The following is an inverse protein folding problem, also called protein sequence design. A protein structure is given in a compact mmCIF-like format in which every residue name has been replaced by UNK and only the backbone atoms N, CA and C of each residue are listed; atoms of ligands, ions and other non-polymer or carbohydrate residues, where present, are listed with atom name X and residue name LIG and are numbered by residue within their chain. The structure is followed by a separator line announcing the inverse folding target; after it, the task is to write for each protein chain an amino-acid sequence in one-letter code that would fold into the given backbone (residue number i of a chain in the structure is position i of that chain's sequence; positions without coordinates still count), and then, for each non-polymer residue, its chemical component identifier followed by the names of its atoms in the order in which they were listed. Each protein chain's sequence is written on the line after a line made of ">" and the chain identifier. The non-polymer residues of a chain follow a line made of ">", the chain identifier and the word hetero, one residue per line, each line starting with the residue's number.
data_IF_423458083589
#
_entry.id   IF_423458083589
#
_cell.length_a   1.000
_cell.length_b   1.000
_cell.length_c   1.000
_cell.angle_alpha   90.00
_cell.angle_beta   90.00
_cell.angle_gamma   90.00
#
_symmetry.space_group_name_H-M   'P 1'
#
loop_
_entity.id
_entity.type
_entity.pdbx_description
1 polymer ?
#
# COMPACT_ATOMS: atom_id res chain seq x y z
N UNK A 1 64.54 -77.92 -63.81
CA UNK A 1 64.96 -77.27 -62.50
C UNK A 1 64.12 -76.13 -62.46
N UNK A 2 63.15 -76.62 -61.35
CA UNK A 2 62.19 -75.32 -60.76
C UNK A 2 62.61 -73.79 -60.80
N UNK A 3 62.06 -73.12 -60.57
CA UNK A 3 62.53 -72.15 -58.94
C UNK A 3 61.54 -70.78 -59.35
N UNK A 4 60.61 -70.97 -58.31
CA UNK A 4 60.03 -69.47 -57.80
C UNK A 4 59.12 -68.50 -58.28
N UNK A 5 57.69 -68.64 -57.98
CA UNK A 5 56.71 -67.68 -58.78
C UNK A 5 56.77 -66.35 -57.77
N UNK A 6 57.51 -65.32 -58.42
CA UNK A 6 57.51 -64.02 -57.21
C UNK A 6 56.34 -63.64 -57.90
N UNK A 7 55.21 -63.32 -56.99
CA UNK A 7 54.17 -62.57 -56.91
C UNK A 7 54.46 -60.88 -56.74
N UNK A 8 54.49 -59.87 -57.87
CA UNK A 8 54.63 -58.72 -57.57
C UNK A 8 53.07 -57.98 -57.48
N UNK A 9 53.39 -57.42 -56.20
CA UNK A 9 52.35 -56.89 -55.75
C UNK A 9 52.07 -55.06 -56.28
N UNK A 10 50.84 -55.47 -57.01
CA UNK A 10 50.20 -54.07 -57.99
C UNK A 10 50.08 -53.02 -56.58
N UNK A 11 50.85 -52.15 -56.22
CA UNK A 11 50.29 -51.01 -55.44
C UNK A 11 49.00 -50.23 -55.79
N UNK A 12 48.05 -49.91 -55.33
CA UNK A 12 47.09 -48.98 -55.98
C UNK A 12 47.29 -47.70 -55.32
N UNK A 13 47.42 -47.10 -56.59
CA UNK A 13 47.63 -45.88 -56.52
C UNK A 13 46.77 -44.55 -55.72
N UNK A 14 47.35 -44.25 -54.44
CA UNK A 14 46.65 -43.48 -53.50
C UNK A 14 46.08 -42.13 -54.10
N UNK A 15 44.78 -42.08 -54.44
CA UNK A 15 43.80 -41.66 -54.98
C UNK A 15 43.54 -40.52 -53.41
N UNK A 16 43.93 -39.68 -53.31
CA UNK A 16 44.16 -38.73 -52.16
C UNK A 16 42.83 -38.25 -51.38
N UNK A 17 41.45 -38.91 -51.31
CA UNK A 17 40.61 -38.57 -50.18
C UNK A 17 41.15 -38.00 -49.36
N UNK A 18 41.19 -36.73 -48.98
CA UNK A 18 42.04 -36.22 -47.52
C UNK A 18 40.86 -36.33 -46.05
N UNK A 19 41.41 -36.31 -45.11
CA UNK A 19 40.65 -36.66 -43.75
C UNK A 19 39.41 -35.54 -43.87
N UNK A 20 39.31 -34.67 -44.94
CA UNK A 20 38.33 -34.17 -45.03
C UNK A 20 36.95 -34.41 -45.60
N UNK A 21 37.13 -35.43 -46.52
CA UNK A 21 35.70 -36.41 -47.36
C UNK A 21 35.14 -37.33 -46.12
N UNK A 22 36.16 -38.31 -44.92
CA UNK A 22 35.82 -38.64 -44.45
C UNK A 22 35.26 -38.06 -43.09
N UNK A 23 35.82 -36.95 -42.64
CA UNK A 23 34.63 -36.05 -41.65
C UNK A 23 33.74 -35.57 -42.37
N UNK A 24 33.47 -35.53 -43.73
CA UNK A 24 32.11 -34.68 -43.85
C UNK A 24 31.26 -36.11 -43.75
N UNK A 25 31.29 -37.83 -44.50
CA UNK A 25 30.84 -38.62 -43.98
C UNK A 25 30.42 -38.88 -42.45
N UNK A 26 31.23 -38.46 -41.37
CA UNK A 26 30.84 -39.30 -40.18
C UNK A 26 30.09 -37.74 -39.90
N UNK A 27 29.99 -36.51 -40.10
CA UNK A 27 29.19 -35.29 -39.99
C UNK A 27 28.00 -35.70 -40.36
N UNK A 28 27.31 -36.05 -40.92
CA UNK A 28 26.08 -36.02 -41.64
C UNK A 28 25.04 -37.63 -40.59
N UNK A 29 26.16 -38.25 -40.31
CA UNK A 29 25.57 -39.22 -39.61
C UNK A 29 25.36 -39.00 -38.24
N UNK A 30 26.41 -38.20 -37.31
CA UNK A 30 26.17 -37.16 -36.12
C UNK A 30 24.75 -36.14 -36.57
N UNK A 31 24.49 -36.01 -37.12
CA UNK A 31 23.56 -34.74 -36.76
C UNK A 31 21.91 -35.17 -36.70
N UNK A 32 21.67 -36.38 -37.17
CA UNK A 32 20.39 -37.12 -36.74
C UNK A 32 20.17 -37.29 -35.50
N UNK A 33 20.87 -37.48 -34.60
CA UNK A 33 20.76 -38.41 -33.17
C UNK A 33 21.82 -37.12 -31.76
N UNK A 34 21.66 -36.11 -31.59
CA UNK A 34 22.82 -35.32 -30.93
C UNK A 34 21.69 -34.70 -29.93
N UNK A 35 21.61 -34.47 -28.98
CA UNK A 35 20.99 -34.02 -27.65
C UNK A 35 21.72 -32.24 -27.83
N UNK A 36 21.06 -31.67 -27.50
CA UNK A 36 21.52 -30.11 -27.45
C UNK A 36 23.11 -29.58 -27.12
N UNK A 37 24.25 -30.75 -26.30
CA UNK A 37 25.32 -30.34 -26.33
C UNK A 37 26.15 -30.96 -27.41
N UNK A 38 25.60 -30.74 -28.78
CA UNK A 38 27.08 -31.17 -29.65
C UNK A 38 26.44 -30.09 -30.64
N UNK A 39 25.35 -29.48 -30.36
CA UNK A 39 25.63 -28.12 -31.50
C UNK A 39 27.04 -27.45 -31.31
N UNK A 40 27.31 -26.88 -33.23
CA UNK A 40 28.20 -26.64 -32.71
C UNK A 40 28.49 -24.84 -32.29
N UNK A 41 29.29 -24.71 -31.40
CA UNK A 41 29.38 -23.68 -30.14
C UNK A 41 29.69 -21.97 -31.31
N UNK A 42 30.37 -22.72 -32.19
CA UNK A 42 31.28 -21.11 -33.21
C UNK A 42 29.64 -20.75 -34.18
N UNK A 43 28.72 -21.73 -34.19
CA UNK A 43 27.57 -21.22 -34.77
C UNK A 43 26.41 -20.00 -33.98
N UNK A 44 26.85 -20.27 -32.84
CA UNK A 44 25.84 -19.58 -32.05
C UNK A 44 26.42 -18.65 -30.87
N UNK A 45 27.27 -18.05 -31.83
CA UNK A 45 27.59 -16.62 -31.05
C UNK A 45 27.21 -15.38 -30.95
N UNK A 46 27.64 -14.74 -30.22
CA UNK A 46 27.04 -13.60 -29.97
C UNK A 46 27.70 -12.45 -31.84
N UNK A 47 26.43 -11.44 -32.17
CA UNK A 47 27.40 -10.74 -32.98
C UNK A 47 27.96 -9.63 -32.51
N UNK A 48 27.78 -9.41 -31.41
CA UNK A 48 28.47 -8.27 -30.52
C UNK A 48 28.81 -8.58 -28.98
N UNK A 49 30.23 -8.84 -28.51
CA UNK A 49 30.65 -9.16 -27.33
C UNK A 49 30.43 -8.40 -26.30
N UNK A 50 30.71 -7.03 -27.03
CA UNK A 50 30.27 -5.99 -26.16
C UNK A 50 28.80 -5.34 -25.76
N UNK A 51 28.15 -5.16 -26.50
CA UNK A 51 26.91 -5.35 -26.17
C UNK A 51 26.53 -6.23 -25.39
N UNK A 52 26.76 -7.64 -25.67
CA UNK A 52 26.41 -8.93 -25.20
C UNK A 52 26.32 -8.56 -23.71
N UNK A 53 27.21 -8.15 -23.24
CA UNK A 53 28.35 -8.20 -22.21
C UNK A 53 27.66 -6.93 -21.04
N UNK A 54 27.30 -5.54 -21.76
CA UNK A 54 26.07 -4.77 -21.46
C UNK A 54 25.04 -4.77 -21.19
N UNK A 55 24.33 -5.62 -21.93
CA UNK A 55 22.91 -6.30 -21.99
C UNK A 55 23.16 -7.05 -20.21
N UNK A 56 24.40 -8.19 -20.68
CA UNK A 56 24.28 -9.41 -19.34
C UNK A 56 24.35 -8.34 -17.89
N UNK A 57 25.06 -7.55 -17.83
CA UNK A 57 25.19 -7.11 -16.78
C UNK A 57 24.55 -6.13 -16.34
N UNK A 58 23.60 -5.46 -17.12
CA UNK A 58 22.36 -4.65 -16.43
C UNK A 58 21.42 -6.01 -16.10
N UNK A 59 21.49 -6.57 -17.32
CA UNK A 59 19.98 -8.11 -16.53
C UNK A 59 20.26 -8.47 -15.39
N UNK A 60 21.76 -8.89 -14.81
CA UNK A 60 22.13 -9.32 -13.42
C UNK A 60 21.73 -8.22 -12.76
N UNK A 61 22.29 -7.00 -12.87
CA UNK A 61 21.86 -5.57 -11.78
C UNK A 61 20.43 -5.57 -11.50
N UNK A 62 19.59 -5.68 -12.66
CA UNK A 62 17.95 -5.92 -12.22
C UNK A 62 17.49 -7.22 -11.78
N UNK A 63 18.44 -8.44 -12.09
CA UNK A 63 17.86 -9.48 -11.27
C UNK A 63 18.46 -9.10 -9.79
N UNK A 64 19.37 -8.90 -9.19
CA UNK A 64 19.80 -8.85 -8.15
C UNK A 64 19.33 -7.92 -7.42
N UNK A 65 18.50 -6.32 -7.92
CA UNK A 65 17.64 -5.55 -7.63
C UNK A 65 16.28 -6.35 -7.12
N UNK A 66 15.84 -7.57 -7.88
CA UNK A 66 14.50 -7.89 -7.48
C UNK A 66 14.63 -8.89 -6.44
N UNK A 67 15.54 -9.73 -5.98
CA UNK A 67 16.06 -10.30 -4.99
C UNK A 67 15.73 -9.89 -3.64
N UNK A 68 14.58 -10.36 -3.13
CA UNK A 68 14.07 -9.66 -1.71
C UNK A 68 13.94 -10.65 -0.74
N UNK A 69 14.27 -10.71 0.93
CA UNK A 69 14.08 -11.94 1.77
C UNK A 69 12.52 -12.43 1.27
N UNK A 70 12.49 -13.38 1.26
CA UNK A 70 10.96 -14.18 0.98
C UNK A 70 10.35 -14.28 2.27
N UNK A 71 9.09 -13.26 2.49
CA UNK A 71 8.10 -13.32 3.53
C UNK A 71 7.16 -13.83 3.24
N UNK A 72 6.83 -14.66 4.47
CA UNK A 72 5.35 -15.63 4.66
C UNK A 72 4.01 -14.51 4.06
N UNK A 73 3.24 -14.43 3.08
CA UNK A 73 1.39 -13.23 3.22
C UNK A 73 1.05 -14.59 4.03
N UNK A 74 0.28 -13.32 5.08
CA UNK A 74 -0.67 -14.22 5.66
C UNK A 74 -2.18 -13.31 5.60
N UNK A 75 -2.19 -12.63 4.59
CA UNK A 75 -3.20 -11.80 4.37
C UNK A 75 -4.85 -12.87 3.88
N UNK A 76 -5.64 -12.93 4.09
CA UNK A 76 -6.84 -13.82 4.00
C UNK A 76 -7.36 -13.30 2.46
N UNK A 77 -8.17 -14.44 1.65
CA UNK A 77 -8.69 -14.18 0.75
C UNK A 77 -9.24 -12.55 0.34
N UNK A 78 -10.29 -12.29 1.37
CA UNK A 78 -11.22 -11.37 1.82
C UNK A 78 -9.80 -10.17 2.65
N UNK A 79 -9.61 -9.19 1.88
CA UNK A 79 -8.22 -8.49 2.57
C UNK A 79 -9.36 -7.23 3.59
N UNK A 80 -9.14 -7.45 5.14
CA UNK A 80 -9.56 -6.18 5.75
C UNK A 80 -9.18 -4.83 5.38
N UNK A 81 -9.93 -3.68 5.55
CA UNK A 81 -9.50 -2.30 5.19
C UNK A 81 -7.83 -1.88 5.12
N UNK A 82 -7.75 -1.19 4.50
CA UNK A 82 -6.57 -1.06 4.65
C UNK A 82 -6.15 0.37 5.17
N UNK A 83 -5.42 0.63 6.28
CA UNK A 83 -5.54 1.75 6.81
C UNK A 83 -4.30 3.23 6.38
N UNK A 84 -4.90 3.88 6.21
CA UNK A 84 -4.83 5.56 5.82
C UNK A 84 -4.46 6.16 6.48
N UNK A 85 -3.17 6.50 6.92
CA UNK A 85 -3.09 7.28 8.02
C UNK A 85 -3.01 8.78 7.55
N UNK A 86 -3.81 10.13 7.88
CA UNK A 86 -3.55 11.34 7.24
C UNK A 86 -2.83 11.88 8.87
N UNK A 87 -1.17 12.24 8.50
CA UNK A 87 -0.11 12.74 9.68
C UNK A 87 -0.25 14.07 8.67
N UNK A 88 0.21 15.43 9.95
CA UNK A 88 0.89 16.34 9.50
C UNK A 88 0.55 17.29 10.65
N UNK A 89 1.36 18.20 10.79
CA UNK A 89 1.45 19.81 12.08
C UNK A 89 0.19 19.71 12.32
N UNK A 90 -0.07 20.89 13.14
CA UNK A 90 -1.64 21.90 13.33
C UNK A 90 -1.66 22.49 12.16
N UNK A 91 -3.24 22.81 11.71
CA UNK A 91 -3.32 23.72 10.71
C UNK A 91 -3.39 23.23 9.54
N UNK A 92 -2.07 22.11 9.13
CA UNK A 92 -2.24 21.79 7.96
C UNK A 92 -3.60 21.66 6.91
N UNK A 93 -4.59 21.26 7.33
CA UNK A 93 -5.92 21.04 6.47
C UNK A 93 -5.32 19.33 6.24
N UNK A 94 -5.39 18.76 7.71
CA UNK A 94 -5.55 17.30 7.52
C UNK A 94 -7.26 16.75 8.04
N UNK A 95 -7.98 17.64 8.63
CA UNK A 95 -9.66 17.23 8.29
C UNK A 95 -10.26 17.68 6.95
N UNK A 96 -9.86 18.68 5.91
CA UNK A 96 -10.17 19.38 5.12
C UNK A 96 -9.59 18.42 3.51
N UNK A 97 -8.26 17.36 3.58
CA UNK A 97 -8.07 16.55 2.95
C UNK A 97 -9.14 15.36 2.96
N UNK A 98 -9.23 14.68 3.94
CA UNK A 98 -9.92 13.83 4.73
C UNK A 98 -11.77 14.18 3.70
N UNK A 99 -11.81 14.90 4.01
CA UNK A 99 -13.32 15.51 3.54
C UNK A 99 -13.02 15.31 1.94
N UNK A 100 -12.47 16.06 1.56
CA UNK A 100 -12.08 15.77 0.06
C UNK A 100 -11.88 14.61 -0.58
N UNK A 101 -10.94 13.86 0.65
CA UNK A 101 -10.88 12.10 -0.47
C UNK A 101 -11.88 11.45 -0.28
N UNK A 102 -13.02 11.39 1.02
CA UNK A 102 -13.71 10.66 1.26
C UNK A 102 -15.27 11.44 0.24
N UNK A 103 -14.91 12.47 -0.32
CA UNK A 103 -15.91 13.08 -0.93
C UNK A 103 -15.69 12.82 -2.95
N UNK A 104 -14.23 12.70 -3.04
CA UNK A 104 -14.07 12.17 -4.16
C UNK A 104 -14.54 10.46 -4.58
N UNK A 105 -14.24 9.32 -2.94
CA UNK A 105 -14.63 8.27 -3.68
C UNK A 105 -15.78 8.10 -3.46
N UNK A 106 -17.02 8.50 -2.13
CA UNK A 106 -17.82 8.08 -1.83
C UNK A 106 -19.19 9.42 -2.69
N UNK A 107 -19.00 10.21 -3.68
CA UNK A 107 -19.49 11.22 -3.71
C UNK A 107 -20.37 12.35 -2.50
N UNK A 108 -20.68 11.47 -1.61
CA UNK A 108 -21.09 12.51 -0.72
C UNK A 108 -20.37 13.29 0.35
N UNK A 109 -20.61 14.52 0.27
CA UNK A 109 -19.88 15.47 1.47
C UNK A 109 -20.10 14.70 3.10
N UNK A 110 -19.21 14.92 3.94
CA UNK A 110 -19.51 14.66 5.18
C UNK A 110 -19.05 15.92 6.37
N UNK A 111 -20.01 16.20 6.92
CA UNK A 111 -19.99 17.65 8.15
C UNK A 111 -18.94 17.71 8.66
N UNK A 112 -18.76 16.66 9.66
CA UNK A 112 -17.84 16.75 10.74
C UNK A 112 -17.16 14.96 10.69
N UNK A 113 -15.94 15.07 10.65
CA UNK A 113 -15.22 13.98 10.79
C UNK A 113 -14.73 13.15 11.85
N UNK A 114 -14.97 12.30 12.76
CA UNK A 114 -14.41 11.81 13.76
C UNK A 114 -13.71 10.17 13.77
N UNK A 115 -13.00 9.85 14.52
CA UNK A 115 -12.43 8.65 14.47
C UNK A 115 -11.94 8.49 12.95
N UNK A 116 -12.56 6.83 12.64
CA UNK A 116 -12.18 6.00 11.44
C UNK A 116 -13.01 6.19 10.58
N UNK A 117 -12.95 6.49 9.18
CA UNK A 117 -13.94 6.32 8.05
C UNK A 117 -13.22 5.79 7.47
N UNK A 118 -14.38 4.49 7.34
CA UNK A 118 -14.09 3.11 6.15
C UNK A 118 -14.67 3.63 5.07
N UNK A 119 -14.15 3.37 4.24
CA UNK A 119 -14.64 3.48 2.42
C UNK A 119 -14.49 2.28 1.56
N UNK A 120 -15.32 2.01 0.65
CA UNK A 120 -14.95 1.11 -0.69
C UNK A 120 -14.30 2.12 -1.76
N UNK A 121 -13.05 1.62 -1.96
CA UNK A 121 -12.19 2.55 -3.50
C UNK A 121 -12.54 1.40 -4.51
N UNK A 122 -12.19 0.26 -4.29
CA UNK A 122 -12.02 -0.55 -5.58
C UNK A 122 -12.96 -1.92 -5.62
N UNK A 123 -13.27 -2.72 -6.27
CA UNK A 123 -14.00 -3.94 -6.58
C UNK A 123 -13.11 -4.81 -5.21
N UNK A 124 -11.76 -4.89 -5.07
CA UNK A 124 -10.70 -5.65 -4.18
C UNK A 124 -10.21 -5.05 -2.86
N UNK A 125 -10.66 -3.83 -3.04
CA UNK A 125 -9.86 -2.96 -2.04
C UNK A 125 -11.21 -1.89 -1.45
N UNK A 126 -10.93 -2.08 0.26
CA UNK A 126 -11.42 -1.00 1.24
C UNK A 126 -10.38 0.03 1.92
N UNK A 127 -10.73 1.05 2.09
CA UNK A 127 -9.43 1.75 2.85
C UNK A 127 -10.08 2.48 4.44
N UNK A 128 -9.52 2.18 5.42
CA UNK A 128 -10.09 3.34 6.30
C UNK A 128 -9.05 4.24 6.61
N UNK A 129 -9.21 5.41 6.78
CA UNK A 129 -8.94 6.65 6.68
C UNK A 129 -9.32 7.32 7.83
N UNK A 130 -8.26 7.47 8.64
CA UNK A 130 -7.80 7.69 10.24
C UNK A 130 -6.97 9.29 9.92
N UNK A 131 -7.91 10.22 10.68
CA UNK A 131 -6.90 11.43 11.31
C UNK A 131 -5.87 11.44 12.46
N UNK A 132 -4.70 11.48 12.30
CA UNK A 132 -3.77 11.64 13.62
C UNK A 132 -3.80 12.44 14.30
N UNK A 133 -4.29 12.63 15.19
CA UNK A 133 -3.80 13.95 16.55
C UNK A 133 -2.01 14.42 16.36
N UNK A 134 -2.17 15.65 16.96
CA UNK A 134 -0.88 15.88 17.63
C UNK A 134 0.33 15.39 18.09
N UNK A 135 -0.31 14.86 19.19
CA UNK A 135 0.08 13.63 19.90
C UNK A 135 0.98 12.75 19.99
N UNK A 136 2.26 12.76 20.55
CA UNK A 136 2.83 11.86 20.25
C UNK A 136 3.13 10.39 20.44
N UNK A 137 1.87 10.33 21.39
CA UNK A 137 1.32 9.12 21.94
C UNK A 137 0.28 8.28 20.61
N UNK A 138 -0.25 9.06 20.46
CA UNK A 138 -1.09 9.33 18.83
C UNK A 138 -0.52 8.67 18.06
N UNK A 139 0.67 9.38 17.56
CA UNK A 139 1.65 9.52 16.62
C UNK A 139 2.18 7.57 16.37
N UNK A 140 2.36 7.48 17.73
CA UNK A 140 3.52 6.17 17.85
C UNK A 140 2.47 4.59 17.81
N UNK A 141 1.12 5.26 18.00
CA UNK A 141 -0.17 3.86 17.57
C UNK A 141 -0.12 4.05 16.59
N UNK A 142 -0.24 5.07 15.86
CA UNK A 142 -0.40 5.11 14.37
C UNK A 142 0.74 4.68 13.41
N UNK A 143 1.77 4.94 13.82
CA UNK A 143 2.91 4.30 12.89
C UNK A 143 2.56 2.65 13.35
N UNK A 144 2.73 2.18 14.11
CA UNK A 144 2.26 0.77 14.55
C UNK A 144 1.22 -0.01 13.46
N UNK A 145 0.51 1.31 13.37
CA UNK A 145 -0.75 0.61 12.76
C UNK A 145 -1.42 0.84 11.42
N UNK A 146 -0.71 1.58 11.09
CA UNK A 146 -0.91 2.44 9.45
C UNK A 146 0.30 1.85 8.58
N UNK A 147 -0.98 1.30 7.39
CA UNK A 147 -0.20 0.74 5.88
C UNK A 147 0.39 2.01 5.36
N UNK A 148 -0.80 2.82 4.91
CA UNK A 148 -0.01 4.31 4.07
C UNK A 148 -0.08 5.10 4.93
N UNK A 149 0.63 6.05 4.74
CA UNK A 149 0.98 7.34 5.46
C UNK A 149 0.82 8.15 4.69
N UNK A 150 -0.50 8.84 4.57
CA UNK A 150 -0.36 10.76 3.68
C UNK A 150 0.23 11.89 4.45
N UNK A 151 1.41 12.10 4.53
CA UNK A 151 2.41 13.03 5.09
C UNK A 151 1.93 14.33 4.47
N UNK A 152 1.43 15.47 5.55
CA UNK A 152 0.64 16.27 4.78
C UNK A 152 2.32 17.10 5.69
N UNK A 153 2.76 18.43 3.88
CA UNK A 153 3.82 19.43 4.57
C UNK A 153 2.92 20.76 4.31
N UNK A 154 3.64 21.72 5.45
CA UNK A 154 2.60 23.30 4.58
C UNK A 154 4.23 23.39 3.71
N UNK A 155 3.94 23.86 2.54
CA UNK A 155 4.76 24.63 1.46
C UNK A 155 5.12 26.16 1.63
N UNK A 156 4.46 26.83 2.48
CA UNK A 156 5.06 27.88 2.57
C UNK A 156 5.77 28.11 4.14
N UNK A 157 5.33 27.14 5.63
CA UNK A 157 6.48 27.37 6.33
C UNK A 157 7.80 26.11 6.17
N UNK A 158 7.22 24.87 5.38
CA UNK A 158 7.99 23.70 5.39
C UNK A 158 8.24 22.55 5.73
N UNK A 159 9.04 22.08 5.98
CA UNK A 159 9.02 21.08 7.18
C UNK A 159 9.18 21.04 9.01
N UNK A 160 8.24 20.61 9.47
CA UNK A 160 7.89 21.12 10.71
C UNK A 160 8.46 19.93 11.74
N UNK A 161 8.76 20.21 13.15
CA UNK A 161 9.62 19.15 13.94
C UNK A 161 8.85 18.06 14.06
N UNK A 162 7.60 17.92 14.28
CA UNK A 162 6.62 16.94 14.29
C UNK A 162 6.56 15.37 13.18
N UNK A 163 6.91 16.25 11.80
CA UNK A 163 7.23 15.76 10.99
C UNK A 163 8.09 14.22 10.88
N UNK A 164 8.98 14.92 11.55
CA UNK A 164 10.42 14.61 11.50
C UNK A 164 10.32 13.46 12.94
N UNK A 165 9.45 13.64 13.63
CA UNK A 165 9.49 13.10 14.98
C UNK A 165 8.39 11.89 14.44
N UNK A 166 7.41 11.90 13.49
CA UNK A 166 6.40 10.50 13.05
C UNK A 166 7.43 9.79 12.59
N UNK A 167 8.25 10.90 11.24
CA UNK A 167 8.94 9.90 10.24
C UNK A 167 10.10 8.75 10.77
N UNK A 168 11.04 9.51 12.62
CA UNK A 168 11.65 8.32 12.98
C UNK A 168 11.11 7.43 13.93
N UNK A 169 9.52 8.21 14.04
CA UNK A 169 9.01 6.86 15.02
C UNK A 169 8.61 5.88 14.04
N UNK A 170 8.26 6.04 12.62
CA UNK A 170 8.05 5.09 12.12
C UNK A 170 9.29 4.12 11.46
N UNK A 171 10.80 4.99 11.07
CA UNK A 171 11.64 4.22 10.81
C UNK A 171 11.82 3.27 11.83
N UNK A 172 11.76 3.24 13.29
CA UNK A 172 11.76 2.14 14.50
C UNK A 172 11.02 0.87 14.54
N UNK A 173 9.59 1.36 14.43
CA UNK A 173 8.68 0.55 14.24
C UNK A 173 8.80 -0.33 12.72
N UNK A 174 9.25 0.25 12.03
CA UNK A 174 9.14 -0.25 10.26
C UNK A 174 8.17 0.97 9.17
N UNK A 175 8.94 1.31 8.66
CA UNK A 175 8.63 2.20 7.50
C UNK A 175 7.27 2.01 6.82
N UNK A 176 6.14 2.55 6.99
CA UNK A 176 5.02 2.25 6.27
C UNK A 176 5.18 2.83 4.96
N UNK A 177 4.36 2.75 3.96
CA UNK A 177 4.26 3.22 2.54
C UNK A 177 4.14 4.53 3.10
N UNK A 178 4.85 5.06 2.54
CA UNK A 178 4.56 7.41 2.84
C UNK A 178 4.11 8.17 1.39
N UNK A 179 3.43 8.63 1.32
CA UNK A 179 3.34 9.39 0.71
C UNK A 179 3.05 10.91 0.95
N UNK A 180 3.94 11.63 0.12
CA UNK A 180 3.55 13.41 0.57
C UNK A 180 2.91 14.36 0.15
N UNK A 181 2.14 14.74 0.31
CA UNK A 181 1.11 15.81 0.45
C UNK A 181 1.41 17.36 0.38
N UNK A 182 2.11 18.12 -0.47
CA UNK A 182 2.26 19.73 -0.05
C UNK A 182 0.79 21.02 -0.21
N UNK A 183 0.84 21.28 0.60
CA UNK A 183 -0.15 22.20 0.58
C UNK A 183 0.29 23.58 1.12
N UNK A 184 -0.50 24.26 0.68
CA UNK A 184 -0.60 25.83 1.12
C UNK A 184 0.25 26.55 -0.06
N UNK A 185 0.50 26.22 -0.88
CA UNK A 185 0.60 26.77 -2.07
C UNK A 185 0.19 27.70 -2.54
N UNK A 186 -0.98 28.24 -2.51
CA UNK A 186 -1.73 29.78 -2.80
C UNK A 186 -1.11 30.81 -2.07
N UNK A 187 -0.55 30.11 -0.81
CA UNK A 187 0.40 31.70 0.23
C UNK A 187 1.47 32.00 -0.52
N UNK A 188 2.11 31.29 -1.68
CA UNK A 188 3.27 31.61 -2.26
C UNK A 188 2.85 32.43 -3.75
N UNK A 189 2.95 33.85 -3.64
CA UNK A 189 2.62 34.96 -4.84
C UNK A 189 3.57 34.41 -5.95
N UNK A 190 4.61 33.75 -5.75
CA UNK A 190 5.50 34.45 -7.02
C UNK A 190 5.67 33.01 -7.30
N UNK A 191 5.23 32.46 -8.81
CA UNK A 191 5.51 32.04 -9.70
C UNK A 191 6.66 30.70 -9.45
N UNK A 192 8.06 31.45 -9.57
CA UNK A 192 9.30 31.20 -9.55
C UNK A 192 9.78 30.52 -8.39
N UNK A 193 9.30 31.17 -7.28
CA UNK A 193 9.65 31.02 -5.64
C UNK A 193 8.79 30.17 -6.04
N UNK A 194 7.41 29.31 -5.92
CA UNK A 194 6.79 27.95 -6.06
C UNK A 194 7.16 27.03 -6.58
N UNK A 195 8.05 27.10 -7.77
CA UNK A 195 9.04 25.80 -8.47
C UNK A 195 10.54 25.61 -7.69
N UNK A 196 10.77 26.54 -7.41
CA UNK A 196 12.20 26.45 -6.41
C UNK A 196 12.05 25.61 -4.92
N UNK A 197 10.64 26.27 -3.88
CA UNK A 197 10.46 25.67 -2.83
C UNK A 197 9.96 24.11 -2.99
N UNK A 198 9.25 23.99 -4.55
CA UNK A 198 8.41 22.60 -5.01
C UNK A 198 10.03 21.71 -4.65
N UNK A 199 10.72 22.41 -5.39
CA UNK A 199 12.27 21.58 -5.62
C UNK A 199 12.82 21.39 -4.21
N UNK A 200 13.36 22.29 -3.45
CA UNK A 200 13.71 21.94 -1.98
C UNK A 200 13.24 21.02 -1.47
N UNK A 201 11.79 21.34 -1.46
CA UNK A 201 11.14 20.66 -0.36
C UNK A 201 11.22 18.86 -0.74
N UNK A 202 10.98 19.00 -2.18
CA UNK A 202 10.98 17.79 -2.45
C UNK A 202 12.34 16.71 -2.55
N UNK A 203 13.38 17.15 -2.31
CA UNK A 203 14.54 16.59 -2.57
C UNK A 203 14.77 16.88 -0.78
N UNK A 204 14.64 17.43 -0.27
CA UNK A 204 14.46 17.15 1.39
C UNK A 204 13.83 16.18 1.76
N UNK A 205 11.92 15.85 1.42
CA UNK A 205 11.85 14.77 1.54
C UNK A 205 12.29 13.13 0.72
N UNK A 206 12.56 12.98 -0.32
CA UNK A 206 13.64 12.00 -0.91
C UNK A 206 14.83 12.19 -0.34
N UNK A 207 15.57 12.86 0.72
CA UNK A 207 16.57 12.42 1.80
C UNK A 207 15.81 11.91 2.92
N UNK A 208 14.76 12.03 3.53
CA UNK A 208 13.99 11.98 5.20
C UNK A 208 13.65 10.21 4.56
N UNK A 209 12.68 9.88 3.72
CA UNK A 209 12.11 9.26 3.17
C UNK A 209 12.53 8.10 2.63
N UNK A 210 12.57 8.30 1.22
CA UNK A 210 13.97 7.46 0.40
C UNK A 210 13.51 8.32 -1.39
N UNK A 211 14.99 7.89 -1.48
CA UNK A 211 15.06 8.54 -3.07
C UNK A 211 13.74 8.53 -4.20
N UNK A 212 13.03 9.32 -4.67
CA UNK A 212 12.06 9.10 -5.30
C UNK A 212 10.69 9.04 -4.71
N UNK A 213 10.17 9.56 -3.47
CA UNK A 213 9.21 8.67 -2.87
C UNK A 213 8.51 9.94 -3.76
N UNK A 214 7.17 9.83 -3.73
CA UNK A 214 5.91 10.39 -4.70
C UNK A 214 5.71 11.52 -3.60
N UNK A 215 5.82 13.09 -4.19
CA UNK A 215 4.55 14.01 -3.86
C UNK A 215 3.81 14.62 -4.58
N UNK A 216 2.81 15.05 -3.84
CA UNK A 216 1.44 15.47 -4.76
C UNK A 216 1.45 16.93 -4.30
N UNK A 217 0.77 18.03 -5.30
CA UNK A 217 0.56 19.31 -4.67
C UNK A 217 -0.51 19.46 -4.50
N UNK A 218 -1.13 20.41 -3.63
CA UNK A 218 -2.63 21.03 -3.48
C UNK A 218 -2.07 22.23 -3.79
N UNK A 219 -2.76 22.64 -5.10
CA UNK A 219 -2.41 24.21 -5.33
C UNK A 219 -3.35 25.22 -4.59
N UNK A 220 -4.04 25.13 -3.68
CA UNK A 220 -5.59 25.59 -2.63
C UNK A 220 -6.63 25.55 -2.91
N UNK A 221 -7.47 26.03 -2.10
CA UNK A 221 -8.58 25.92 -1.65
C UNK A 221 -9.58 27.01 -2.30
N UNK A 222 -10.83 25.85 -2.73
CA UNK A 222 -12.17 26.86 -3.51
C UNK A 222 -13.16 26.05 -2.99
N UNK A 223 -14.07 27.33 -1.61
CA UNK A 223 -14.92 27.19 -1.40
C UNK A 223 -15.07 26.33 -0.30
N UNK A 224 -13.26 26.35 0.44
CA UNK A 224 -13.44 25.75 1.42
C UNK A 224 -12.94 23.69 1.16
N UNK A 225 -12.98 23.92 -0.33
CA UNK A 225 -12.68 22.42 -0.44
C UNK A 225 -11.35 22.12 -1.86
N UNK A 226 -10.31 21.23 -1.57
CA UNK A 226 -9.47 20.98 -2.50
C UNK A 226 -9.80 20.60 -3.55
N UNK A 227 -9.21 21.51 -4.98
CA UNK A 227 -9.15 21.27 -6.21
C UNK A 227 -9.31 19.60 -6.52
N UNK A 228 -10.56 19.36 -7.45
CA UNK A 228 -11.31 18.03 -7.29
C UNK A 228 -10.02 17.43 -8.43
N UNK A 229 -9.58 17.92 -9.16
CA UNK A 229 -8.68 17.19 -10.61
C UNK A 229 -7.10 16.77 -9.37
N UNK A 230 -6.99 17.52 -8.65
CA UNK A 230 -5.65 17.17 -7.69
C UNK A 230 -6.04 16.21 -6.75
N UNK A 231 -6.78 15.90 -5.92
CA UNK A 231 -7.27 15.11 -4.79
C UNK A 231 -7.67 14.02 -6.09
N UNK A 232 -8.38 13.80 -7.37
CA UNK A 232 -8.58 12.40 -8.10
C UNK A 232 -7.52 12.15 -7.98
N UNK A 233 -6.35 12.49 -8.52
CA UNK A 233 -5.25 12.27 -8.84
C UNK A 233 -4.27 11.07 -7.38
N UNK A 234 -4.95 11.91 -6.32
CA UNK A 234 -4.01 11.54 -5.16
C UNK A 234 -4.94 10.13 -5.23
N UNK A 235 -6.22 9.93 -4.74
CA UNK A 235 -7.15 8.59 -5.03
C UNK A 235 -7.05 7.92 -5.97
N UNK A 236 -6.31 7.92 -6.81
CA UNK A 236 -5.98 7.28 -7.86
C UNK A 236 -4.79 6.02 -7.49
N UNK A 237 -3.90 7.02 -7.27
CA UNK A 237 -2.80 6.49 -6.45
C UNK A 237 -2.88 5.77 -4.73
N UNK A 238 -3.30 6.16 -4.29
CA UNK A 238 -4.04 5.76 -3.23
C UNK A 238 -4.80 3.75 -3.58
N UNK A 239 -5.49 4.33 -4.43
CA UNK A 239 -6.09 3.13 -4.63
C UNK A 239 -5.52 1.88 -5.29
N UNK A 240 -4.26 2.32 -6.23
CA UNK A 240 -3.43 1.34 -6.77
C UNK A 240 -2.35 1.25 -5.73
N UNK A 241 -1.79 1.52 -5.06
CA UNK A 241 -0.83 1.06 -4.13
C UNK A 241 -0.48 0.08 -3.30
N UNK A 242 0.47 -0.56 -3.41
CA UNK A 242 1.06 -2.13 -3.08
C UNK A 242 1.72 -1.99 -1.93
N UNK A 243 0.97 -2.93 -1.12
CA UNK A 243 2.14 -2.69 0.58
C UNK A 243 2.48 -3.95 0.71
N UNK A 244 4.03 -3.63 1.25
CA UNK A 244 4.25 -4.78 1.92
C UNK A 244 4.38 -4.81 3.57
N UNK A 245 4.30 -6.44 3.72
CA UNK A 245 4.06 -7.02 4.61
C UNK A 245 5.72 -6.75 5.90
N UNK A 246 5.14 -6.07 6.96
CA UNK A 246 5.68 -5.94 7.91
C UNK A 246 5.70 -7.54 9.37
N UNK A 247 7.11 -7.55 9.53
CA UNK A 247 7.07 -8.64 10.45
C UNK A 247 6.00 -8.87 11.81
N UNK A 248 5.93 -7.44 12.47
CA UNK A 248 5.39 -6.93 13.73
C UNK A 248 3.61 -7.03 13.10
N UNK A 249 3.04 -6.63 11.55
CA UNK A 249 1.87 -6.97 11.68
C UNK A 249 1.05 -7.84 11.18
N UNK A 250 2.19 -8.96 11.15
CA UNK A 250 1.84 -10.85 10.30
C UNK A 250 2.05 -11.30 11.31
N UNK A 251 2.82 -10.88 12.59
CA UNK A 251 2.90 -11.70 13.41
C UNK A 251 1.79 -12.00 14.07
N UNK A 252 0.99 -10.36 14.70
CA UNK A 252 0.19 -9.97 15.99
C UNK A 252 -0.88 -9.87 15.28
N UNK A 253 -1.97 -10.25 15.58
CA UNK A 253 -3.43 -10.04 15.38
C UNK A 253 -3.18 -8.18 16.13
N UNK A 254 -4.38 -7.53 15.70
CA UNK A 254 -4.79 -6.34 16.39
C UNK A 254 -6.16 -5.47 15.41
N UNK A 255 -6.56 -4.38 16.37
CA UNK A 255 -7.77 -4.38 15.39
C UNK A 255 -7.47 -2.79 15.78
N UNK A 256 -8.09 -2.06 14.99
CA UNK A 256 -8.64 -0.73 14.61
C UNK A 256 -9.71 -0.16 14.77
N UNK A 257 -10.24 0.09 16.49
CA UNK A 257 -11.50 0.63 16.51
C UNK A 257 -12.86 1.15 16.28
N UNK A 258 -13.20 0.81 15.19
CA UNK A 258 -14.36 1.65 14.61
C UNK A 258 -15.03 2.46 15.29
N UNK A 259 -15.82 1.54 16.36
CA UNK A 259 -17.06 1.90 17.25
C UNK A 259 -17.13 1.62 18.46
N UNK A 260 -17.17 2.32 19.83
CA UNK A 260 -17.43 1.86 20.80
C UNK A 260 -18.81 2.11 21.90
N UNK A 261 -18.72 1.06 22.11
CA UNK A 261 -19.95 0.93 23.16
C UNK A 261 -19.49 0.90 24.83
N UNK A 262 -20.50 1.18 25.47
CA UNK A 262 -20.95 0.93 26.75
C UNK A 262 -21.71 -0.24 27.47
N UNK A 263 -21.70 -1.16 27.83
CA UNK A 263 -22.74 -2.26 27.88
C UNK A 263 -22.96 -2.16 29.56
N UNK A 264 -22.23 -1.30 30.25
CA UNK A 264 -22.54 -1.29 31.55
C UNK A 264 -24.07 -1.02 32.23
N UNK A 265 -24.64 -1.14 33.08
CA UNK A 265 -26.06 -0.68 33.29
C UNK A 265 -26.20 0.59 33.73
N UNK A 266 -27.20 0.93 33.41
CA UNK A 266 -26.98 2.56 34.10
C UNK A 266 -27.17 2.65 35.22
N UNK A 267 -27.79 2.17 36.49
CA UNK A 267 -28.22 1.94 37.65
C UNK A 267 -27.11 1.66 38.09
N UNK A 268 -25.62 0.71 37.70
CA UNK A 268 -24.51 0.61 38.46
C UNK A 268 -23.75 1.59 38.20
N UNK A 269 -23.81 2.31 37.18
CA UNK A 269 -23.18 3.59 36.83
C UNK A 269 -23.78 5.27 37.58
N UNK A 270 -24.67 5.01 38.15
CA UNK A 270 -25.40 6.30 38.90
C UNK A 270 -25.19 5.91 40.67
N UNK A 271 -25.16 4.78 40.95
CA UNK A 271 -24.85 4.05 42.11
C UNK A 271 -23.42 4.42 42.65
N UNK A 272 -22.70 4.21 41.66
CA UNK A 272 -20.75 4.36 41.70
C UNK A 272 -20.47 4.62 40.12
N UNK A 273 -20.21 6.03 39.90
CA UNK A 273 -19.36 6.66 39.02
C UNK A 273 -18.11 5.47 38.40
N UNK A 274 -17.60 5.52 39.67
CA UNK A 274 -16.18 4.66 38.96
C UNK A 274 -16.65 3.17 38.91
N UNK A 275 -17.11 2.61 39.18
CA UNK A 275 -17.19 1.00 38.88
C UNK A 275 -16.53 0.69 37.45
N UNK A 276 -15.64 -0.49 37.58
CA UNK A 276 -15.27 -1.03 36.27
C UNK A 276 -16.49 -1.21 35.15
N UNK A 277 -16.26 -0.61 34.21
CA UNK A 277 -16.71 -0.55 33.30
C UNK A 277 -16.81 -1.72 31.92
N UNK A 278 -18.12 -2.47 31.45
CA UNK A 278 -18.21 -3.94 30.33
C UNK A 278 -18.37 -2.48 28.84
N UNK A 279 -16.91 -3.20 28.67
CA UNK A 279 -16.97 -1.93 26.76
C UNK A 279 -16.60 -3.12 25.92
N UNK A 280 -17.74 -2.44 24.51
CA UNK A 280 -18.00 -3.50 23.56
C UNK A 280 -16.69 -3.07 22.28
N UNK A 281 -16.23 -3.73 21.96
CA UNK A 281 -15.37 -2.41 20.56
C UNK A 281 -15.69 -3.04 19.33
N UNK A 282 -16.14 -2.68 18.23
CA UNK A 282 -16.01 -3.20 16.94
C UNK A 282 -14.98 -2.39 16.43
N UNK A 283 -14.85 -3.28 15.31
CA UNK A 283 -13.42 -2.97 14.22
C UNK A 283 -13.26 -4.38 13.63
N UNK A 284 -12.39 -4.04 12.34
CA UNK A 284 -11.65 -5.06 11.46
C UNK A 284 -11.07 -5.95 12.38
N UNK A 285 -10.65 -7.03 12.04
CA UNK A 285 -9.45 -7.88 12.63
C UNK A 285 -8.56 -8.10 11.88
N UNK A 286 -7.11 -7.36 12.07
CA UNK A 286 -6.22 -7.32 10.67
C UNK A 286 -4.74 -8.16 11.35
N UNK A 287 -4.00 -8.58 10.68
CA UNK A 287 -3.13 -9.65 10.89
C UNK A 287 -3.68 -10.81 10.89
N UNK A 288 -3.15 -11.48 12.15
CA UNK A 288 -3.62 -12.82 12.38
C UNK A 288 -4.40 -13.02 13.12
N UNK A 289 -5.44 -14.30 12.87
CA UNK A 289 -6.63 -14.18 13.68
C UNK A 289 -6.29 -14.23 15.03
N UNK A 290 -7.72 -13.44 15.35
CA UNK A 290 -7.61 -13.58 16.65
C UNK A 290 -8.37 -14.59 17.96
N UNK A 291 -7.55 -15.30 19.09
CA UNK A 291 -8.27 -16.16 20.22
C UNK A 291 -8.84 -15.36 20.64
N UNK A 292 -10.28 -16.38 20.83
CA UNK A 292 -11.28 -15.61 22.00
C UNK A 292 -11.29 -15.71 23.24
N UNK A 293 -10.18 -16.21 24.04
CA UNK A 293 -9.52 -16.26 25.08
C UNK A 293 -8.29 -15.23 25.62
N UNK A 294 -7.79 -14.39 24.12
CA UNK A 294 -6.58 -13.82 24.49
C UNK A 294 -6.26 -12.89 25.19
N UNK A 295 -5.56 -12.14 26.13
CA UNK A 295 -4.77 -10.89 26.23
C UNK A 295 -4.61 -10.18 25.35
N UNK A 296 -5.00 -8.87 25.36
CA UNK A 296 -4.99 -7.90 24.56
C UNK A 296 -4.86 -6.22 25.18
N UNK A 297 -3.20 -6.01 24.79
CA UNK A 297 -2.98 -4.25 25.17
C UNK A 297 -3.87 -3.14 24.34
N UNK A 298 -4.67 -2.35 25.26
CA UNK A 298 -5.31 -1.52 24.89
C UNK A 298 -4.01 -0.23 25.21
N UNK A 299 -3.87 0.68 24.02
CA UNK A 299 -2.64 1.86 24.27
C UNK A 299 -3.58 2.90 25.35
N UNK A 300 -2.65 3.30 26.25
CA UNK A 300 -3.23 3.83 27.17
C UNK A 300 -4.41 3.25 28.39
N UNK A 301 -4.78 2.32 28.39
CA UNK A 301 -5.76 1.71 28.95
C UNK A 301 -4.71 0.50 30.21
N UNK A 302 -3.63 -0.40 29.21
CA UNK A 302 -3.16 -0.93 29.44
C UNK A 302 -3.51 -2.72 29.14
N UNK A 303 -3.26 -3.73 30.04
CA UNK A 303 -3.15 -5.14 29.64
C UNK A 303 -4.62 -5.72 29.72
N UNK A 304 -5.64 -6.10 29.17
CA UNK A 304 -7.27 -6.56 29.52
C UNK A 304 -7.14 -7.84 29.04
N UNK A 305 -8.20 -8.56 29.74
CA UNK A 305 -8.58 -10.15 28.66
C UNK A 305 -9.72 -9.82 28.07
N UNK A 306 -9.69 -10.22 26.92
CA UNK A 306 -11.41 -10.55 26.40
C UNK A 306 -12.43 -11.50 26.56
N UNK A 307 -13.14 -11.08 27.11
CA UNK A 307 -14.60 -11.97 27.50
C UNK A 307 -15.16 -12.52 26.80
N UNK A 308 -15.70 -11.78 25.57
CA UNK A 308 -16.08 -12.87 24.45
C UNK A 308 -15.81 -11.95 23.06
N UNK A 309 -15.89 -12.61 22.20
CA UNK A 309 -15.52 -12.21 20.60
C UNK A 309 -16.44 -12.42 19.58
N UNK A 310 -17.68 -12.04 19.03
CA UNK A 310 -18.75 -11.99 18.47
C UNK A 310 -18.39 -11.78 16.71
N UNK A 311 -18.78 -12.50 15.43
CA UNK A 311 -18.49 -11.98 14.13
C UNK A 311 -19.70 -10.85 14.05
N UNK A 312 -19.85 -10.14 13.28
CA UNK A 312 -20.54 -9.49 12.92
C UNK A 312 -20.43 -9.21 11.13
N UNK A 313 -21.78 -9.22 10.60
CA UNK A 313 -21.47 -8.79 9.35
C UNK A 313 -20.38 -7.28 9.06
N UNK A 314 -20.15 -7.38 7.72
CA UNK A 314 -19.72 -6.34 7.03
C UNK A 314 -20.43 -4.92 6.67
N UNK A 315 -19.99 -3.91 7.70
CA UNK A 315 -20.69 -3.01 7.41
C UNK A 315 -20.29 -2.59 5.59
N UNK A 316 -19.68 -2.83 5.25
CA UNK A 316 -18.68 -2.59 3.78
C UNK A 316 -18.60 -3.87 3.20
N UNK A 317 -19.26 -4.03 2.66
CA UNK A 317 -18.90 -5.65 1.76
C UNK A 317 -18.26 -5.17 0.12
N UNK A 318 -17.00 -5.88 0.21
CA UNK A 318 -16.92 -6.20 -1.35
C UNK A 318 -17.77 -6.64 -2.11
N UNK A 319 -18.28 -5.90 -3.55
CA UNK A 319 -19.41 -5.53 -4.64
C UNK A 319 -18.50 -7.53 -5.31
N UNK A 320 -19.62 -8.56 -5.25
CA UNK A 320 -19.19 -10.09 -5.99
C UNK A 320 -19.13 -9.72 -7.25
N UNK A 321 -19.55 -8.43 -7.82
CA UNK A 321 -19.59 -8.60 -9.27
C UNK A 321 -18.48 -7.90 -10.28
N UNK A 322 -17.68 -9.07 -10.18
CA UNK A 322 -16.29 -8.29 -10.95
C UNK A 322 -15.94 -8.21 -12.05
N UNK A 323 -17.17 -7.99 -12.88
CA UNK A 323 -17.49 -8.22 -14.79
C UNK A 323 -16.98 -6.71 -15.20
N UNK A 324 -17.07 -5.98 -14.69
CA UNK A 324 -16.91 -4.50 -14.94
C UNK A 324 -15.71 -3.96 -14.29
N UNK A 325 -15.11 -3.47 -14.87
CA UNK A 325 -13.47 -2.90 -13.91
C UNK A 325 -14.36 -1.25 -13.21
N UNK A 326 -15.45 -0.41 -13.43
CA UNK A 326 -15.45 0.66 -12.73
C UNK A 326 -16.36 0.46 -11.79
N UNK A 327 -16.19 1.04 -10.87
CA UNK A 327 -17.57 0.78 -9.39
C UNK A 327 -18.77 1.64 -9.98
N UNK A 328 -19.92 0.77 -9.62
CA UNK A 328 -21.16 1.61 -9.12
C UNK A 328 -21.68 2.19 -8.15
N UNK A 329 -22.26 3.30 -8.71
CA UNK A 329 -22.87 4.49 -7.43
C UNK A 329 -23.07 3.73 -6.00
N UNK A 330 -23.65 2.70 -6.77
CA UNK A 330 -24.64 1.79 -4.85
C UNK A 330 -23.71 1.02 -4.61
N UNK A 331 -22.84 0.33 -5.64
CA UNK A 331 -21.04 -0.08 -4.59
C UNK A 331 -20.41 0.97 -3.79
N UNK A 332 -20.68 2.15 -3.67
CA UNK A 332 -19.87 3.16 -2.87
C UNK A 332 -20.18 3.41 -1.47
N UNK A 333 -20.32 2.18 -0.81
CA UNK A 333 -20.36 2.69 0.67
C UNK A 333 -19.48 3.33 1.31
N UNK A 334 -19.95 3.86 2.42
CA UNK A 334 -19.00 4.60 3.76
C UNK A 334 -19.70 3.69 5.23
N UNK A 335 -18.52 3.71 5.93
CA UNK A 335 -19.31 3.54 6.99
C UNK A 335 -18.24 4.59 7.91
N UNK A 336 -18.74 5.06 8.93
CA UNK A 336 -18.02 6.01 9.81
C UNK A 336 -19.23 6.41 11.03
N UNK A 337 -19.21 5.39 12.07
CA UNK A 337 -20.48 5.18 13.43
C UNK A 337 -19.88 6.78 13.81
N UNK A 338 -19.07 7.57 13.99
CA UNK A 338 -18.85 8.77 14.82
C UNK A 338 -18.90 10.46 13.71
N UNK A 339 -19.11 10.13 12.46
CA UNK A 339 -18.39 11.15 11.83
C UNK A 339 -19.91 11.21 10.26
N UNK A 340 -21.06 11.88 10.72
CA UNK A 340 -22.43 11.68 10.92
C UNK A 340 -22.49 11.88 9.36
N UNK A 341 -22.71 10.35 8.54
CA UNK A 341 -22.84 9.86 7.42
C UNK A 341 -24.67 10.32 7.32
N UNK A 342 -24.59 10.98 6.08
CA UNK A 342 -25.97 11.34 5.83
C UNK A 342 -26.85 12.49 6.68
N UNK A 343 -26.05 13.10 7.15
CA UNK A 343 -26.61 14.46 8.45
C UNK A 343 -26.87 13.54 10.01
N UNK A 344 -26.57 12.73 9.91
CA UNK A 344 -27.00 11.85 11.64
C UNK A 344 -25.81 11.79 11.94
N UNK A 345 -25.33 12.13 13.41
CA UNK A 345 -24.23 12.20 14.45
C UNK A 345 -24.83 11.57 15.35
N UNK A 346 -24.34 10.32 15.51
CA UNK A 346 -24.08 9.35 16.68
C UNK A 346 -23.36 10.21 18.02
N UNK A 347 -23.95 10.19 19.16
CA UNK A 347 -22.98 10.45 20.39
C UNK A 347 -23.53 9.28 21.27
N UNK A 348 -23.12 9.10 22.13
CA UNK A 348 -23.17 7.87 23.18
C UNK A 348 -24.84 7.80 23.79
N UNK A 349 -25.36 8.96 24.03
CA UNK A 349 -26.68 8.93 24.17
C UNK A 349 -28.12 9.48 23.40
N UNK A 350 -27.53 10.27 22.57
CA UNK A 350 -27.57 10.97 21.53
C UNK A 350 -27.69 10.73 19.95
N UNK A 351 -28.98 10.91 19.08
CA UNK A 351 -28.99 11.20 17.92
C UNK A 351 -28.91 12.45 17.67
N UNK A 352 -28.25 12.78 16.80
CA UNK A 352 -28.17 14.47 16.02
C UNK A 352 -28.44 14.42 15.02
N UNK A 353 -29.37 14.85 14.28
CA UNK A 353 -29.88 15.18 12.73
C UNK A 353 -29.92 16.47 12.03
N UNK A 354 -29.04 16.50 11.15
CA UNK A 354 -28.70 17.73 10.66
C UNK A 354 -29.52 17.61 9.21
N UNK A 355 -30.72 18.77 9.82
CA UNK A 355 -31.84 18.59 8.25
C UNK A 355 -31.25 19.66 7.74
N UNK A 356 -30.28 19.41 6.64
CA UNK A 356 -30.15 20.26 5.31
C UNK A 356 -30.93 21.39 4.87
N UNK A 357 -31.14 22.64 5.77
CA UNK A 357 -32.40 23.18 5.46
C UNK A 357 -33.63 23.36 4.45
N UNK A 358 -34.78 23.06 4.46
CA UNK A 358 -35.57 23.04 4.30
C UNK A 358 -37.07 23.02 4.36
N UNK A 359 -36.95 22.65 6.01
CA UNK A 359 -37.55 22.44 7.31
C UNK A 359 -37.59 24.01 7.92
N UNK A 360 -37.46 24.92 7.52
CA UNK A 360 -37.80 25.85 8.35
C UNK A 360 -39.20 25.92 8.93
N UNK A 361 -39.58 25.55 9.99
CA UNK A 361 -41.10 25.33 10.70
C UNK A 361 -40.81 27.00 10.79
N UNK A 362 -41.37 27.80 10.16
CA UNK A 362 -41.83 28.83 10.38
C UNK A 362 -43.29 28.52 11.49
N UNK A 363 -43.15 28.87 12.32
CA UNK A 363 -44.43 29.41 13.52
C UNK A 363 -44.13 30.74 13.56
#
# INVERSE_FOLDING_TARGET
>A
MEWASFLCENSPFRSGLGRKAEKKKAKATKEQNVSDKQRNPKAFTFNSAVKAERRFRRKEDIQTKKQHIPLVDRTPIEPPPVIVAVVGPPKVGKTTLIQCLIKSFTKQPLTSIRGPVTLVSGKKRRLTIVECNNDINSMIDIAKVADLVLLLVDASFGFEMEIFEFLNICQVHGMPRIMGVLTHLDMLKRAKQVKQVKKVLKHRFWTEVYAGAKLFYLSGLLHGEYLRHEVKNLSRFISVMKFRPLTWRMTHPYILVDRLEDMTAPEMVRQNFKTDRKVCLYGFVRGVPLNKTASVHIPGCGDLRVHDVAFLPDPCPLPDKLKKRTLVEKERLIYAPFSGVGGVVYDKDAVYVELGGSHSHRH
#
